data_IF_047989076491
#
_entry.id   IF_047989076491
#
_cell.length_a   1.000
_cell.length_b   1.000
_cell.length_c   1.000
_cell.angle_alpha   90.00
_cell.angle_beta   90.00
_cell.angle_gamma   90.00
#
_symmetry.space_group_name_H-M   'P 1'
#
loop_
_entity.id
_entity.type
_entity.pdbx_description
1 polymer ?
#
# COMPACT_ATOMS: atom_id res chain seq x y z
N UNK A 1 -39.88 -10.06 -41.68
CA UNK A 1 -38.47 -9.34 -41.73
C UNK A 1 -37.98 -9.39 -40.33
N UNK A 2 -36.66 -10.24 -39.55
CA UNK A 2 -35.72 -11.12 -40.42
C UNK A 2 -35.38 -11.86 -39.20
N UNK A 3 -34.90 -13.04 -39.72
CA UNK A 3 -34.63 -14.20 -39.09
C UNK A 3 -32.91 -13.52 -38.81
N UNK A 4 -31.84 -13.42 -37.81
CA UNK A 4 -30.76 -13.18 -37.42
C UNK A 4 -30.02 -14.52 -36.59
N UNK A 5 -29.44 -15.04 -37.75
CA UNK A 5 -28.95 -16.50 -37.21
C UNK A 5 -27.86 -16.46 -36.22
N UNK A 6 -27.80 -17.36 -35.37
CA UNK A 6 -26.58 -17.81 -35.14
C UNK A 6 -25.16 -17.79 -35.77
N UNK A 7 -23.92 -17.54 -35.26
CA UNK A 7 -23.18 -17.88 -36.15
C UNK A 7 -21.55 -18.18 -34.49
N UNK A 8 -22.08 -19.23 -33.94
CA UNK A 8 -20.14 -20.03 -33.54
C UNK A 8 -19.53 -19.64 -34.76
N UNK A 9 -18.19 -19.13 -34.34
CA UNK A 9 -16.82 -18.63 -34.78
C UNK A 9 -16.43 -20.28 -34.75
N UNK A 10 -15.39 -20.58 -35.37
CA UNK A 10 -14.58 -22.06 -35.95
C UNK A 10 -13.74 -21.71 -35.50
N UNK A 11 -13.23 -22.79 -34.23
CA UNK A 11 -11.90 -22.71 -33.93
C UNK A 11 -10.64 -22.92 -35.41
N UNK A 12 -10.35 -22.24 -35.68
CA UNK A 12 -9.29 -22.18 -37.29
C UNK A 12 -7.83 -23.34 -36.73
N UNK A 13 -8.67 -24.31 -36.40
CA UNK A 13 -7.49 -25.63 -36.71
C UNK A 13 -6.57 -25.21 -38.24
N UNK A 14 -5.59 -24.74 -38.25
CA UNK A 14 -5.21 -24.69 -39.39
C UNK A 14 -4.34 -26.03 -39.95
N UNK A 15 -5.48 -27.20 -40.40
CA UNK A 15 -4.70 -28.26 -41.02
C UNK A 15 -5.70 -28.66 -42.10
N UNK A 16 -5.00 -28.96 -43.02
CA UNK A 16 -5.56 -29.96 -44.13
C UNK A 16 -6.87 -29.39 -44.95
N UNK A 17 -6.48 -28.46 -46.02
CA UNK A 17 -7.05 -28.43 -47.42
C UNK A 17 -6.07 -28.55 -48.64
N UNK A 18 -4.92 -29.58 -48.57
CA UNK A 18 -4.63 -30.41 -49.80
C UNK A 18 -5.74 -31.61 -50.25
N UNK A 19 -6.33 -31.55 -51.51
CA UNK A 19 -6.77 -32.48 -52.13
C UNK A 19 -5.95 -33.42 -52.47
N UNK A 20 -6.19 -34.66 -51.70
CA UNK A 20 -5.43 -35.64 -52.10
C UNK A 20 -6.12 -36.46 -53.49
N UNK A 21 -5.44 -36.54 -54.34
CA UNK A 21 -6.02 -36.31 -55.63
C UNK A 21 -5.52 -37.63 -56.37
N UNK A 22 -5.63 -38.79 -55.23
CA UNK A 22 -5.60 -40.30 -55.36
C UNK A 22 -4.39 -40.68 -56.13
N UNK A 23 -3.57 -39.54 -57.04
CA UNK A 23 -2.57 -40.32 -57.67
C UNK A 23 -1.39 -40.11 -56.46
N UNK A 24 -1.10 -41.30 -56.10
CA UNK A 24 0.52 -41.81 -55.35
C UNK A 24 1.68 -40.69 -56.28
N UNK A 25 2.05 -39.94 -55.31
CA UNK A 25 3.40 -39.01 -56.00
C UNK A 25 4.52 -40.08 -56.86
N UNK A 26 4.76 -39.62 -58.03
CA UNK A 26 5.07 -40.51 -58.77
C UNK A 26 7.02 -40.85 -58.42
N UNK A 27 7.08 -40.36 -57.30
CA UNK A 27 8.79 -40.88 -57.07
C UNK A 27 8.42 -42.19 -55.99
N UNK A 28 8.87 -43.02 -56.57
CA UNK A 28 8.96 -44.58 -55.97
C UNK A 28 9.53 -44.86 -54.95
N UNK A 29 10.39 -44.08 -54.88
CA UNK A 29 11.10 -44.38 -53.41
C UNK A 29 11.39 -43.51 -52.30
N UNK A 30 11.13 -43.85 -51.08
CA UNK A 30 11.25 -42.62 -49.94
C UNK A 30 13.33 -43.23 -49.94
N UNK A 31 13.83 -42.17 -50.19
CA UNK A 31 15.78 -42.08 -49.78
C UNK A 31 15.32 -42.18 -48.34
N UNK A 32 15.91 -42.31 -47.51
CA UNK A 32 15.98 -41.56 -46.37
C UNK A 32 17.68 -40.65 -46.21
N UNK A 33 17.16 -39.53 -45.83
CA UNK A 33 17.91 -38.15 -45.87
C UNK A 33 19.43 -38.15 -45.98
N UNK A 34 19.81 -39.40 -45.15
CA UNK A 34 21.31 -39.45 -45.14
C UNK A 34 21.71 -40.82 -45.98
N UNK A 35 20.32 -41.58 -46.76
CA UNK A 35 20.58 -43.10 -47.37
C UNK A 35 20.75 -42.56 -48.77
N UNK A 36 21.29 -41.55 -49.21
CA UNK A 36 21.46 -41.74 -50.58
C UNK A 36 23.03 -41.71 -51.33
N UNK A 37 23.56 -42.25 -52.29
CA UNK A 37 24.76 -42.11 -53.14
C UNK A 37 24.60 -41.63 -54.53
N UNK A 38 26.08 -41.08 -54.73
CA UNK A 38 27.29 -40.91 -53.87
C UNK A 38 26.83 -40.09 -52.47
N UNK A 39 27.62 -39.60 -51.51
CA UNK A 39 27.53 -39.09 -50.61
C UNK A 39 27.98 -37.57 -50.71
N UNK A 40 27.27 -36.47 -50.54
CA UNK A 40 27.62 -35.20 -50.51
C UNK A 40 28.11 -34.39 -49.50
N UNK A 41 29.57 -34.03 -48.95
CA UNK A 41 29.78 -33.42 -47.53
C UNK A 41 29.60 -32.15 -47.97
N UNK A 42 29.28 -31.54 -46.56
CA UNK A 42 28.92 -29.91 -46.21
C UNK A 42 30.66 -29.61 -45.72
N UNK A 43 31.09 -28.41 -45.79
CA UNK A 43 32.23 -27.57 -45.10
C UNK A 43 32.15 -28.27 -43.81
N UNK A 44 31.18 -28.78 -42.95
CA UNK A 44 31.87 -29.34 -41.78
C UNK A 44 32.27 -30.78 -41.68
N UNK A 45 32.13 -30.93 -43.13
CA UNK A 45 32.94 -32.52 -43.30
C UNK A 45 31.92 -34.26 -43.43
N UNK A 46 30.90 -33.17 -42.82
CA UNK A 46 29.64 -34.84 -42.84
C UNK A 46 28.54 -34.79 -43.77
N UNK A 47 27.90 -35.85 -44.01
CA UNK A 47 27.23 -35.98 -44.88
C UNK A 47 26.07 -35.26 -44.70
N UNK A 48 25.94 -34.42 -45.80
CA UNK A 48 24.53 -33.87 -45.57
C UNK A 48 23.65 -34.13 -46.28
N UNK A 49 22.45 -33.65 -44.99
CA UNK A 49 20.61 -34.16 -45.63
C UNK A 49 20.36 -33.69 -46.94
N UNK A 50 19.71 -34.84 -47.60
CA UNK A 50 19.42 -34.10 -48.72
C UNK A 50 17.49 -34.60 -48.32
N UNK A 51 17.24 -33.21 -48.46
CA UNK A 51 15.85 -32.92 -48.79
C UNK A 51 15.27 -32.83 -50.19
N UNK A 52 14.02 -33.32 -50.80
CA UNK A 52 12.51 -33.26 -51.72
C UNK A 52 11.85 -32.12 -51.82
N UNK A 53 12.05 -31.26 -52.14
CA UNK A 53 10.58 -30.34 -52.17
C UNK A 53 9.69 -31.27 -52.97
N UNK A 54 8.83 -31.06 -52.62
CA UNK A 54 6.89 -31.69 -52.56
C UNK A 54 6.19 -30.90 -52.93
N UNK A 55 6.43 -29.78 -53.24
CA UNK A 55 5.72 -28.32 -53.67
C UNK A 55 5.25 -28.67 -55.16
N UNK A 56 4.41 -28.64 -55.94
CA UNK A 56 3.97 -28.30 -57.04
C UNK A 56 4.23 -27.71 -58.22
N UNK A 57 5.36 -26.78 -57.43
CA UNK A 57 5.45 -26.04 -58.35
C UNK A 57 7.46 -26.03 -58.45
N UNK A 58 7.72 -26.93 -57.69
CA UNK A 58 9.15 -27.31 -57.42
C UNK A 58 9.81 -29.15 -57.15
N UNK A 59 8.51 -29.17 -58.52
CA UNK A 59 8.96 -30.94 -58.33
C UNK A 59 9.67 -31.17 -58.73
N UNK A 60 10.85 -32.30 -57.86
CA UNK A 60 11.67 -32.81 -57.83
C UNK A 60 13.25 -32.14 -57.63
N UNK A 61 13.27 -31.35 -57.35
CA UNK A 61 14.08 -30.16 -56.85
C UNK A 61 14.94 -31.05 -55.41
N UNK A 62 16.30 -30.95 -55.35
CA UNK A 62 16.80 -31.78 -54.15
C UNK A 62 17.91 -30.87 -53.63
N UNK A 63 17.24 -30.29 -52.15
CA UNK A 63 18.15 -29.24 -51.45
C UNK A 63 19.10 -30.47 -50.95
N UNK A 64 20.75 -29.76 -50.69
CA UNK A 64 21.10 -30.47 -49.10
C UNK A 64 21.32 -29.47 -48.32
N UNK A 65 21.40 -29.79 -47.04
CA UNK A 65 21.19 -29.22 -45.63
C UNK A 65 22.75 -29.34 -44.96
N UNK A 66 23.32 -28.62 -44.16
CA UNK A 66 24.35 -29.23 -43.17
C UNK A 66 23.56 -29.63 -42.12
N UNK A 67 23.82 -30.77 -42.04
CA UNK A 67 23.55 -32.14 -40.46
C UNK A 67 23.92 -30.74 -39.37
N UNK A 68 25.27 -30.30 -38.86
CA UNK A 68 25.15 -29.32 -37.78
C UNK A 68 24.66 -28.22 -37.57
N UNK A 69 24.24 -27.62 -38.84
CA UNK A 69 23.51 -26.39 -38.69
C UNK A 69 21.81 -26.59 -38.58
N UNK A 70 21.24 -28.11 -39.18
CA UNK A 70 19.65 -28.71 -38.84
C UNK A 70 19.57 -29.26 -37.36
N UNK A 71 20.80 -29.60 -36.36
CA UNK A 71 21.05 -29.82 -34.99
C UNK A 71 21.07 -28.51 -34.33
N UNK A 72 21.82 -27.12 -34.37
CA UNK A 72 22.32 -26.46 -33.81
C UNK A 72 20.43 -25.36 -34.04
N UNK A 73 19.37 -25.57 -35.18
CA UNK A 73 18.11 -25.35 -35.28
C UNK A 73 17.03 -25.78 -34.49
N UNK A 74 17.85 -26.88 -34.12
CA UNK A 74 16.53 -27.92 -33.44
C UNK A 74 16.92 -26.86 -31.62
N UNK A 75 18.32 -27.09 -31.54
CA UNK A 75 18.68 -26.73 -29.92
C UNK A 75 17.98 -25.53 -29.54
N UNK A 76 18.49 -24.55 -30.93
CA UNK A 76 17.88 -23.00 -30.62
C UNK A 76 16.18 -23.06 -30.55
N UNK A 77 15.21 -23.94 -31.09
CA UNK A 77 13.63 -24.26 -30.88
C UNK A 77 13.67 -24.99 -29.57
N UNK A 78 14.28 -25.50 -29.28
CA UNK A 78 13.42 -26.04 -27.65
C UNK A 78 14.32 -25.28 -26.55
N UNK A 79 15.53 -24.38 -26.73
CA UNK A 79 16.04 -23.17 -26.29
C UNK A 79 14.32 -21.80 -25.99
N UNK A 80 14.14 -21.71 -26.90
CA UNK A 80 12.75 -20.55 -27.26
C UNK A 80 12.00 -20.91 -26.66
N UNK A 81 11.67 -22.63 -27.40
CA UNK A 81 10.32 -22.60 -26.20
C UNK A 81 10.40 -22.81 -24.66
N UNK A 82 11.44 -23.67 -24.47
CA UNK A 82 12.11 -23.29 -23.20
C UNK A 82 11.79 -21.87 -22.02
N UNK A 83 12.56 -20.66 -23.03
CA UNK A 83 12.35 -19.28 -22.40
C UNK A 83 11.07 -19.19 -22.45
N UNK A 84 10.06 -19.46 -23.69
CA UNK A 84 8.89 -18.90 -24.23
C UNK A 84 7.89 -19.32 -22.86
N UNK A 85 8.28 -20.32 -22.09
CA UNK A 85 7.61 -20.77 -21.03
C UNK A 85 8.08 -20.47 -19.76
N UNK A 86 9.19 -19.86 -19.48
CA UNK A 86 9.62 -19.26 -18.49
C UNK A 86 9.40 -17.65 -18.69
N UNK A 87 8.65 -16.83 -19.35
CA UNK A 87 8.61 -15.68 -19.91
C UNK A 87 7.15 -15.64 -19.08
N UNK A 88 6.28 -16.81 -20.00
CA UNK A 88 4.85 -16.95 -19.88
C UNK A 88 4.81 -17.07 -17.83
N UNK A 89 5.73 -17.96 -17.40
CA UNK A 89 5.19 -18.39 -16.33
C UNK A 89 5.89 -16.92 -15.23
N UNK A 90 6.72 -15.85 -15.37
CA UNK A 90 7.18 -14.53 -14.91
C UNK A 90 5.97 -13.89 -15.42
N UNK A 91 5.29 -13.57 -16.08
CA UNK A 91 4.37 -12.93 -16.65
C UNK A 91 3.41 -13.25 -15.86
N UNK A 92 2.65 -14.40 -15.38
CA UNK A 92 1.64 -14.47 -14.41
C UNK A 92 2.33 -14.07 -12.74
N UNK A 93 3.74 -14.45 -12.38
CA UNK A 93 4.46 -14.14 -11.43
C UNK A 93 4.08 -12.37 -10.91
N UNK A 94 4.50 -11.87 -12.31
CA UNK A 94 4.53 -10.44 -12.09
C UNK A 94 2.95 -9.59 -12.17
N UNK A 95 2.29 -10.44 -12.90
CA UNK A 95 0.43 -10.32 -12.18
C UNK A 95 0.18 -10.46 -10.91
N UNK A 96 0.73 -11.13 -10.39
CA UNK A 96 0.09 -11.80 -8.60
C UNK A 96 0.59 -10.63 -8.26
N UNK A 97 1.75 -10.29 -8.29
CA UNK A 97 2.51 -9.08 -7.47
C UNK A 97 2.10 -7.87 -7.77
N UNK A 98 1.78 -7.36 -8.88
CA UNK A 98 0.78 -5.87 -9.00
C UNK A 98 -0.55 -6.05 -8.77
N UNK A 99 -1.28 -7.27 -8.72
CA UNK A 99 -2.64 -7.15 -7.80
C UNK A 99 -2.42 -7.37 -6.65
N UNK A 100 -1.38 -7.79 -5.46
CA UNK A 100 -0.76 -7.48 -4.29
C UNK A 100 -0.51 -6.14 -4.03
N UNK A 101 0.03 -5.77 -4.92
CA UNK A 101 0.91 -4.41 -4.85
C UNK A 101 -0.39 -3.52 -5.13
N UNK A 102 -1.31 -3.51 -5.70
CA UNK A 102 -2.85 -2.81 -5.66
C UNK A 102 -3.46 -2.66 -4.46
N UNK A 103 -3.25 -4.10 -3.81
CA UNK A 103 -4.19 -4.10 -2.15
C UNK A 103 -3.55 -3.74 -1.64
N UNK A 104 -2.14 -3.29 -1.24
CA UNK A 104 -1.41 -2.63 -0.23
C UNK A 104 -1.76 -1.69 -0.42
N UNK A 105 -1.42 -1.13 -1.82
CA UNK A 105 -1.81 0.59 -1.82
C UNK A 105 -2.95 1.09 -1.44
N UNK A 106 -4.25 0.12 -1.63
CA UNK A 106 -5.70 0.85 -0.85
C UNK A 106 -5.65 0.48 0.57
N UNK A 107 -5.32 -0.70 1.29
CA UNK A 107 -4.77 -0.42 2.35
C UNK A 107 -4.09 0.80 3.26
N UNK A 108 -2.68 1.39 2.50
CA UNK A 108 -1.85 2.13 2.98
C UNK A 108 -3.11 3.46 2.74
N UNK A 109 -3.28 3.69 1.92
CA UNK A 109 -4.58 5.02 1.52
C UNK A 109 -5.54 5.18 2.36
N UNK A 110 -5.90 4.19 2.98
CA UNK A 110 -7.02 3.82 4.01
C UNK A 110 -6.49 4.23 5.59
N UNK A 111 -4.89 3.82 5.95
CA UNK A 111 -4.68 3.98 7.15
C UNK A 111 -4.30 5.59 7.34
N UNK A 112 -3.72 6.09 5.70
CA UNK A 112 -3.82 7.57 6.03
C UNK A 112 -4.40 8.15 6.28
N UNK A 113 -5.68 8.05 5.63
CA UNK A 113 -7.14 8.74 5.92
C UNK A 113 -7.35 8.76 7.54
N UNK A 114 -7.34 7.44 7.56
CA UNK A 114 -7.78 7.17 9.60
C UNK A 114 -6.66 8.10 10.56
N UNK A 115 -5.62 8.32 9.92
CA UNK A 115 -4.29 9.02 10.16
C UNK A 115 -4.69 10.47 10.31
N UNK A 116 -4.74 10.89 9.47
CA UNK A 116 -5.18 12.53 8.73
C UNK A 116 -6.68 12.64 9.96
N UNK A 117 -7.58 11.96 9.86
CA UNK A 117 -8.67 12.14 10.91
C UNK A 117 -8.36 12.24 12.14
N UNK A 118 -7.57 11.32 13.17
CA UNK A 118 -7.32 11.52 14.28
C UNK A 118 -6.44 12.21 14.23
N UNK A 119 -5.67 12.77 13.31
CA UNK A 119 -4.84 14.73 13.96
C UNK A 119 -5.62 15.79 13.90
N UNK A 120 -6.61 15.61 13.08
CA UNK A 120 -7.87 16.45 13.31
C UNK A 120 -8.60 17.06 14.67
N UNK A 121 -8.78 15.63 15.10
CA UNK A 121 -9.04 15.54 16.59
C UNK A 121 -8.12 15.75 17.72
N UNK A 122 -6.89 15.46 17.39
CA UNK A 122 -5.64 16.44 18.39
C UNK A 122 -5.50 17.16 18.19
N UNK A 123 -6.00 17.92 17.24
CA UNK A 123 -5.68 19.56 16.99
C UNK A 123 -6.96 19.93 17.50
N UNK A 124 -8.15 19.74 17.55
CA UNK A 124 -9.62 20.37 18.20
C UNK A 124 -9.57 20.13 19.70
N UNK A 125 -8.56 18.71 19.97
CA UNK A 125 -8.58 18.55 21.71
C UNK A 125 -7.34 19.38 22.21
N UNK A 126 -6.33 20.11 21.30
CA UNK A 126 -5.92 20.70 21.56
C UNK A 126 -6.15 22.23 22.29
N UNK A 127 -6.71 22.35 21.20
CA UNK A 127 -7.19 24.18 21.50
C UNK A 127 -8.21 23.79 22.31
N UNK A 128 -9.23 22.79 22.87
CA UNK A 128 -10.08 22.48 24.01
C UNK A 128 -9.07 23.24 25.79
N UNK A 129 -8.04 21.96 24.92
CA UNK A 129 -7.29 22.19 26.76
C UNK A 129 -6.54 23.77 26.38
N UNK A 130 -6.21 24.41 25.58
CA UNK A 130 -5.70 26.12 25.69
C UNK A 130 -6.84 26.31 26.36
N UNK A 131 -8.08 26.48 25.77
CA UNK A 131 -8.72 27.35 26.38
C UNK A 131 -9.42 27.10 27.77
N UNK A 132 -9.29 25.94 28.24
CA UNK A 132 -9.67 25.42 29.77
C UNK A 132 -8.44 25.86 30.44
N UNK A 133 -7.34 25.90 29.84
CA UNK A 133 -6.16 26.36 30.56
C UNK A 133 -5.86 28.18 30.60
N UNK A 134 -6.50 28.27 29.91
CA UNK A 134 -7.02 30.13 30.11
C UNK A 134 -8.30 30.33 31.07
N UNK A 135 -8.93 29.66 31.01
CA UNK A 135 -10.51 29.53 32.02
C UNK A 135 -9.74 29.54 33.83
N UNK A 136 -8.88 28.58 33.59
CA UNK A 136 -8.68 27.74 35.03
C UNK A 136 -7.11 29.23 35.79
N UNK A 137 -6.53 29.55 34.80
CA UNK A 137 -6.09 31.38 34.90
C UNK A 137 -6.79 31.91 35.45
N UNK A 138 -7.66 32.37 34.62
CA UNK A 138 -8.38 33.50 34.56
C UNK A 138 -9.11 33.30 36.54
N UNK A 139 -9.69 31.78 36.40
CA UNK A 139 -10.18 31.79 37.86
C UNK A 139 -9.53 31.97 38.72
N UNK A 140 -8.22 31.17 38.70
CA UNK A 140 -7.12 31.60 39.76
C UNK A 140 -6.69 33.24 40.86
N UNK A 141 -6.09 33.64 39.32
CA UNK A 141 -6.24 35.33 39.88
C UNK A 141 -7.64 35.81 40.52
N UNK A 142 -8.82 35.38 40.03
CA UNK A 142 -10.28 35.88 40.45
C UNK A 142 -9.86 35.50 41.86
N UNK A 143 -9.71 34.15 42.44
CA UNK A 143 -9.48 33.73 43.90
C UNK A 143 -8.43 34.64 44.77
N UNK A 144 -7.34 34.51 44.01
CA UNK A 144 -6.40 35.16 44.58
C UNK A 144 -6.91 36.72 44.88
N UNK A 145 -7.49 37.47 44.14
CA UNK A 145 -7.93 38.82 44.44
C UNK A 145 -8.80 38.99 45.68
N UNK A 146 -9.74 37.81 45.89
CA UNK A 146 -10.88 37.27 46.95
C UNK A 146 -9.83 37.19 47.89
N UNK A 147 -8.81 36.26 47.78
CA UNK A 147 -8.12 36.02 48.98
C UNK A 147 -7.20 37.24 49.60
N UNK A 148 -6.99 38.34 49.13
CA UNK A 148 -6.44 39.57 49.19
C UNK A 148 -7.68 40.32 49.92
N UNK A 149 -8.81 40.59 49.23
CA UNK A 149 -9.97 40.95 49.91
C UNK A 149 -10.20 40.60 51.81
N UNK A 150 -10.82 39.13 50.98
CA UNK A 150 -10.64 38.65 52.84
C UNK A 150 -9.68 38.47 53.37
N UNK A 151 -8.48 38.62 53.68
CA UNK A 151 -6.97 39.71 54.62
C UNK A 151 -7.27 40.90 54.90
N UNK A 152 -7.89 41.57 54.14
CA UNK A 152 -8.14 43.04 54.30
C UNK A 152 -9.24 43.33 55.50
N UNK A 153 -10.16 42.75 54.88
CA UNK A 153 -11.46 42.56 55.93
C UNK A 153 -11.16 42.03 57.10
N UNK A 154 -10.21 40.59 57.40
CA UNK A 154 -9.67 40.48 58.30
C UNK A 154 -9.01 41.07 59.77
N UNK A 155 -8.24 41.92 59.21
CA UNK A 155 -7.30 42.95 59.31
C UNK A 155 -7.77 43.82 60.50
N UNK A 156 -9.14 44.48 59.20
CA UNK A 156 -9.82 45.29 60.07
C UNK A 156 -11.12 44.96 61.23
N UNK A 157 -11.58 43.98 60.88
CA UNK A 157 -12.34 43.60 62.08
C UNK A 157 -11.06 43.03 63.49
N UNK A 158 -10.21 42.23 63.22
CA UNK A 158 -9.38 42.63 64.49
C UNK A 158 -8.43 43.98 65.03
N UNK A 159 -8.01 44.85 64.29
CA UNK A 159 -8.11 46.50 64.79
C UNK A 159 -9.67 46.59 65.56
N UNK A 160 -10.84 46.60 64.95
CA UNK A 160 -12.22 47.10 65.38
C UNK A 160 -12.09 46.23 67.01
N UNK A 161 -11.83 45.23 66.80
CA UNK A 161 -11.88 43.95 68.27
C UNK A 161 -11.10 44.70 69.07
N UNK A 162 -9.77 44.86 69.08
CA UNK A 162 -8.80 45.61 69.94
C UNK A 162 -9.01 46.70 70.38
N UNK A 163 -10.01 47.54 69.39
CA UNK A 163 -10.44 48.82 70.04
C UNK A 163 -11.49 48.44 70.73
N UNK A 164 -12.45 47.65 70.65
CA UNK A 164 -13.68 47.69 71.60
C UNK A 164 -12.74 46.45 72.88
N UNK A 165 -12.16 45.92 72.93
CA UNK A 165 -11.70 45.64 74.22
C UNK A 165 -10.87 46.38 74.77
N UNK A 166 -9.72 47.02 74.38
CA UNK A 166 -9.39 48.15 75.18
C UNK A 166 -10.94 49.16 75.86
N UNK A 167 -11.77 49.58 75.27
CA UNK A 167 -12.91 50.17 75.55
C UNK A 167 -13.38 49.51 76.74
N UNK A 168 -13.63 48.25 76.47
CA UNK A 168 -14.11 46.82 78.01
C UNK A 168 -12.97 47.35 78.37
N UNK A 169 -11.70 47.07 78.93
CA UNK A 169 -10.65 47.12 79.82
C UNK A 169 -11.20 48.55 80.62
N UNK A 170 -10.93 49.95 79.94
CA UNK A 170 -10.83 51.02 80.44
C UNK A 170 -12.70 51.46 81.25
N UNK A 171 -13.53 50.58 80.32
CA UNK A 171 -14.41 50.87 81.05
C UNK A 171 -14.66 50.22 82.88
N UNK A 172 -14.02 48.72 82.60
CA UNK A 172 -14.40 47.84 83.82
C UNK A 172 -13.00 48.79 85.21
N UNK A 173 -12.03 49.04 84.52
CA UNK A 173 -11.01 49.70 85.58
C UNK A 173 -11.50 50.74 86.51
N UNK A 174 -12.24 51.80 85.38
CA UNK A 174 -13.15 52.96 85.64
C UNK A 174 -14.19 53.03 87.00
N UNK A 175 -14.91 51.62 86.93
CA UNK A 175 -15.89 50.96 87.37
C UNK A 175 -14.98 50.65 89.21
N UNK A 176 -13.70 49.33 88.76
CA UNK A 176 -13.29 50.03 90.15
C UNK A 176 -12.45 50.97 90.88
N UNK A 177 -11.95 51.71 90.46
CA UNK A 177 -11.80 53.11 90.95
C UNK A 177 -12.59 53.22 91.05
N UNK A 178 -13.74 53.90 90.80
CA UNK A 178 -14.74 53.75 91.64
C UNK A 178 -15.59 53.90 92.85
N UNK A 179 -15.30 52.26 92.92
CA UNK A 179 -15.98 51.36 94.05
C UNK A 179 -14.72 51.49 94.98
N UNK A 180 -13.00 51.46 95.01
CA UNK A 180 -12.65 51.64 95.72
C UNK A 180 -12.49 53.02 96.40
N UNK A 181 -12.64 53.94 95.56
CA UNK A 181 -13.06 55.51 96.17
C UNK A 181 -14.24 55.28 97.07
N UNK A 182 -15.13 54.88 96.43
CA UNK A 182 -16.20 54.44 97.60
C UNK A 182 -15.96 53.60 99.02
N UNK A 183 -15.26 52.91 99.15
CA UNK A 183 -15.20 52.05 100.12
C UNK A 183 -13.98 53.06 100.97
N UNK A 184 -13.12 53.68 100.40
CA UNK A 184 -12.12 54.74 101.39
C UNK A 184 -12.93 55.95 101.89
N UNK A 185 -13.90 56.39 101.56
CA UNK A 185 -14.30 57.41 101.42
C UNK A 185 -15.25 57.26 103.19
N UNK A 186 -15.93 56.08 103.41
CA UNK A 186 -16.36 56.00 104.63
C UNK A 186 -15.22 55.61 105.92
#
# INVERSE_FOLDING_TARGET
>A
MSQSSLASGPNIHGGSGATYDGQGSLVAYRVGPLAYEPAVLCDCKLKAYRWISWSNGQLGRRYYRCRRARELFRDLRDAVWKLKKDVAKKEAEVEDKDMQLVAKQMEVEEKKKEIEDKQMVLQVKQQELNAKEEELIAKQQQLEAKDVVVQTLEAQLRMKNQCIDALVVLSVLLVIILVVVMLNAK
#
